data_IF_337818260249
#
_entry.id   IF_337818260249
#
_cell.length_a   1.000
_cell.length_b   1.000
_cell.length_c   1.000
_cell.angle_alpha   90.00
_cell.angle_beta   90.00
_cell.angle_gamma   90.00
#
_symmetry.space_group_name_H-M   'P 1'
#
loop_
_entity.id
_entity.type
_entity.pdbx_description
1 polymer ?
#
# COMPACT_ATOMS: atom_id res chain seq x y z
N UNK A 1 14.02 -8.91 -4.36
CA UNK A 1 14.80 -8.69 -3.29
C UNK A 1 14.85 -10.18 -2.36
N UNK A 2 16.18 -10.62 -2.24
CA UNK A 2 16.47 -11.87 -1.55
C UNK A 2 15.86 -12.10 -0.56
N UNK A 3 15.15 -11.35 -0.19
CA UNK A 3 14.48 -11.19 1.22
C UNK A 3 13.10 -11.76 0.95
N UNK A 4 12.53 -10.29 0.27
CA UNK A 4 11.11 -10.20 -0.09
C UNK A 4 10.46 -10.93 -1.37
N UNK A 5 11.31 -11.06 -1.97
CA UNK A 5 10.96 -11.71 -3.68
C UNK A 5 10.79 -13.44 -3.80
N UNK A 6 12.20 -13.62 -2.53
CA UNK A 6 13.00 -15.03 -3.46
C UNK A 6 14.39 -15.46 -2.77
N UNK A 7 14.85 -16.69 -2.09
CA UNK A 7 15.99 -16.37 -1.48
C UNK A 7 15.52 -17.74 -0.49
N UNK A 8 16.55 -18.52 0.55
CA UNK A 8 16.41 -19.55 1.98
C UNK A 8 15.65 -18.46 2.95
N UNK A 9 15.85 -17.27 3.77
CA UNK A 9 15.27 -16.68 4.60
C UNK A 9 13.89 -16.55 3.97
N UNK A 10 13.47 -16.06 3.17
CA UNK A 10 12.00 -16.39 2.71
C UNK A 10 11.29 -17.70 3.16
N UNK A 11 12.11 -18.57 2.30
CA UNK A 11 11.71 -19.93 2.23
C UNK A 11 11.57 -20.62 3.61
N UNK A 12 12.41 -20.31 4.48
CA UNK A 12 12.40 -20.67 6.11
C UNK A 12 11.45 -20.38 6.93
N UNK A 13 10.98 -18.64 6.61
CA UNK A 13 9.77 -17.94 7.62
C UNK A 13 8.90 -18.95 7.29
N UNK A 14 8.46 -18.73 6.07
CA UNK A 14 7.08 -18.46 5.52
C UNK A 14 6.89 -20.38 5.62
N UNK A 15 7.93 -21.16 5.57
CA UNK A 15 7.80 -22.92 5.65
C UNK A 15 7.42 -23.21 6.90
N UNK A 16 8.13 -22.22 7.81
CA UNK A 16 7.66 -22.44 9.43
C UNK A 16 6.67 -22.10 10.55
N UNK A 17 5.57 -21.09 9.47
CA UNK A 17 4.14 -20.77 9.94
C UNK A 17 4.06 -20.16 11.17
N UNK A 18 5.24 -19.18 11.36
CA UNK A 18 5.29 -18.50 12.62
C UNK A 18 4.57 -17.32 12.49
N UNK A 19 3.91 -17.33 11.66
CA UNK A 19 2.69 -16.08 11.66
C UNK A 19 1.71 -16.88 10.38
N UNK A 20 0.11 -16.23 11.27
CA UNK A 20 -0.83 -16.66 10.19
C UNK A 20 -1.18 -16.34 9.01
N UNK A 21 -0.82 -15.58 9.04
CA UNK A 21 -1.11 -14.59 7.21
C UNK A 21 0.68 -14.46 6.72
N UNK A 22 1.28 -15.32 5.57
CA UNK A 22 1.89 -15.59 5.08
C UNK A 22 2.46 -14.01 3.99
N UNK A 23 1.47 -12.97 4.27
CA UNK A 23 2.11 -11.34 4.06
C UNK A 23 2.74 -10.79 5.24
N UNK A 24 2.43 -11.38 6.48
CA UNK A 24 2.79 -10.60 7.71
C UNK A 24 4.66 -10.27 7.47
N UNK A 25 5.05 -11.55 7.19
CA UNK A 25 6.34 -11.31 7.08
C UNK A 25 7.19 -10.48 6.01
N UNK A 26 6.53 -10.54 4.63
CA UNK A 26 6.57 -9.80 3.98
C UNK A 26 6.21 -8.30 3.97
N UNK A 27 5.55 -8.34 4.48
CA UNK A 27 5.25 -6.45 5.13
C UNK A 27 6.28 -5.75 6.14
N UNK A 28 7.45 -6.34 6.83
CA UNK A 28 7.84 -5.97 7.71
C UNK A 28 9.03 -5.01 6.98
N UNK A 29 9.21 -4.41 7.98
CA UNK A 29 10.40 -3.36 7.52
C UNK A 29 12.11 -4.12 8.35
N UNK A 30 13.08 -4.14 7.62
CA UNK A 30 14.14 -4.35 7.67
C UNK A 30 15.19 -3.16 9.00
N UNK A 31 15.34 -4.24 10.19
CA UNK A 31 16.25 -3.00 11.22
C UNK A 31 17.52 -2.61 10.45
N UNK A 32 17.56 -3.65 9.98
CA UNK A 32 19.33 -2.95 9.15
C UNK A 32 19.44 -3.22 7.48
N UNK A 33 20.24 -2.81 7.24
CA UNK A 33 20.59 -2.97 6.09
C UNK A 33 20.35 -4.26 5.23
N UNK A 34 19.92 -4.77 4.02
CA UNK A 34 20.14 -6.07 3.44
C UNK A 34 20.76 -7.03 3.46
N UNK A 35 21.60 -6.56 3.83
CA UNK A 35 23.16 -7.41 3.35
C UNK A 35 23.60 -7.19 4.95
N UNK A 36 23.61 -6.80 6.15
CA UNK A 36 23.69 -7.31 7.34
C UNK A 36 22.85 -8.28 7.76
N UNK A 37 21.25 -7.95 7.20
CA UNK A 37 20.51 -9.25 7.77
C UNK A 37 20.81 -9.54 7.19
N UNK A 38 21.13 -10.64 5.64
CA UNK A 38 21.72 -11.52 4.90
C UNK A 38 22.37 -12.58 5.96
N UNK A 39 23.71 -11.19 6.35
CA UNK A 39 25.05 -12.15 7.18
C UNK A 39 24.75 -12.65 8.71
N UNK A 40 23.51 -11.96 9.19
CA UNK A 40 22.87 -12.58 10.47
C UNK A 40 22.29 -13.44 9.99
N UNK A 41 21.61 -13.90 9.25
CA UNK A 41 21.03 -15.00 8.37
C UNK A 41 21.85 -16.18 8.48
N UNK A 42 22.94 -15.81 7.58
CA UNK A 42 24.26 -16.77 7.41
C UNK A 42 24.55 -17.56 9.03
N UNK A 43 25.02 -16.25 9.65
CA UNK A 43 25.42 -16.68 11.09
C UNK A 43 24.58 -17.86 11.73
N UNK A 44 23.35 -17.43 11.42
CA UNK A 44 22.12 -17.73 12.29
C UNK A 44 22.06 -19.31 12.01
N UNK A 45 22.37 -19.96 10.61
CA UNK A 45 22.39 -20.98 10.18
C UNK A 45 23.53 -21.92 10.54
N UNK A 46 24.65 -21.27 10.83
CA UNK A 46 25.65 -21.86 11.88
C UNK A 46 25.52 -22.23 13.17
N UNK A 47 24.68 -21.20 13.58
CA UNK A 47 24.77 -21.73 15.36
C UNK A 47 23.28 -22.77 15.44
N UNK A 48 22.04 -22.32 14.20
CA UNK A 48 21.29 -23.20 14.16
C UNK A 48 20.89 -24.50 12.89
N UNK A 49 21.89 -25.07 12.86
CA UNK A 49 21.70 -25.83 11.45
C UNK A 49 20.04 -26.69 11.39
N UNK A 50 19.02 -26.61 12.59
CA UNK A 50 18.29 -27.61 12.31
C UNK A 50 17.17 -26.27 12.91
N UNK A 51 17.28 -25.26 13.00
CA UNK A 51 16.07 -24.02 14.03
C UNK A 51 14.23 -24.42 14.22
N UNK A 52 14.35 -24.73 15.54
CA UNK A 52 13.13 -24.50 15.55
C UNK A 52 12.05 -23.12 14.92
N UNK A 53 10.90 -23.47 15.05
CA UNK A 53 10.18 -21.85 15.21
C UNK A 53 10.05 -20.91 15.53
N UNK A 54 10.15 -21.71 17.07
CA UNK A 54 10.50 -20.63 18.10
C UNK A 54 12.15 -19.95 17.75
N UNK A 55 13.40 -20.20 17.39
CA UNK A 55 14.65 -19.74 16.98
C UNK A 55 14.31 -19.08 15.41
N UNK A 56 13.35 -19.34 14.57
CA UNK A 56 13.14 -18.81 13.38
C UNK A 56 12.38 -17.34 13.71
N UNK A 57 11.28 -17.69 14.64
CA UNK A 57 10.97 -16.42 15.14
C UNK A 57 11.38 -15.41 16.17
N UNK A 58 12.49 -16.07 16.95
CA UNK A 58 13.08 -14.95 17.64
C UNK A 58 14.24 -13.67 16.38
N UNK A 59 15.23 -14.95 15.48
CA UNK A 59 15.74 -14.42 14.37
C UNK A 59 14.88 -13.30 13.58
N UNK A 60 13.68 -12.99 13.20
CA UNK A 60 13.06 -12.35 12.66
C UNK A 60 13.07 -11.28 13.81
N UNK A 61 12.32 -11.63 14.82
CA UNK A 61 12.01 -10.06 15.81
C UNK A 61 13.03 -9.59 15.90
N UNK A 62 14.32 -10.07 16.06
CA UNK A 62 15.37 -9.18 16.06
C UNK A 62 16.38 -8.69 14.56
N UNK A 63 15.66 -8.92 13.85
CA UNK A 63 16.17 -8.31 12.11
C UNK A 63 15.28 -7.23 11.47
N UNK A 64 13.50 -7.16 11.84
CA UNK A 64 12.44 -7.25 11.37
C UNK A 64 11.67 -6.01 12.14
N UNK A 65 11.36 -5.02 12.22
CA UNK A 65 10.44 -4.18 12.22
C UNK A 65 8.72 -4.58 11.93
N UNK A 66 7.51 -4.71 13.31
CA UNK A 66 6.49 -4.82 12.33
C UNK A 66 5.55 -4.18 11.72
N UNK A 67 5.30 -5.15 10.97
CA UNK A 67 4.26 -4.58 9.72
C UNK A 67 3.70 -3.18 9.99
N UNK A 68 3.15 -2.28 9.12
CA UNK A 68 2.67 -1.29 9.06
C UNK A 68 3.63 0.15 9.74
N UNK A 69 4.70 -0.08 10.04
CA UNK A 69 5.73 1.16 10.31
C UNK A 69 5.97 1.79 9.21
N UNK A 70 6.32 1.68 7.56
CA UNK A 70 6.24 2.02 6.72
C UNK A 70 4.92 3.04 6.45
N UNK A 71 4.01 3.41 7.22
CA UNK A 71 2.86 4.44 6.93
C UNK A 71 2.30 4.68 8.18
N UNK A 72 1.57 5.71 7.42
CA UNK A 72 0.88 6.78 8.09
C UNK A 72 -0.14 7.39 8.12
N UNK A 73 -1.29 7.15 8.88
CA UNK A 73 -2.76 7.46 8.73
C UNK A 73 -2.53 9.12 8.42
N UNK A 74 -3.75 9.14 7.63
CA UNK A 74 -3.99 10.64 7.12
C UNK A 74 -5.15 10.87 6.82
N UNK A 75 -5.88 11.59 6.91
CA UNK A 75 -7.27 12.36 6.96
C UNK A 75 -6.92 12.81 5.67
N UNK A 76 -7.54 12.57 4.11
CA UNK A 76 -7.41 13.28 3.61
C UNK A 76 -7.67 15.14 3.02
N UNK A 77 -6.69 15.64 2.27
CA UNK A 77 -7.72 17.51 2.83
C UNK A 77 -8.24 18.07 2.56
N UNK A 78 -8.66 17.46 1.13
CA UNK A 78 -10.37 17.35 0.53
C UNK A 78 -11.21 16.81 1.08
N UNK A 79 -11.04 16.12 2.22
CA UNK A 79 -12.27 15.71 2.94
C UNK A 79 -13.47 16.41 3.78
N UNK A 80 -14.96 16.72 3.60
CA UNK A 80 -15.84 17.26 4.10
C UNK A 80 -16.92 16.52 4.47
N UNK A 81 -16.84 16.80 5.77
CA UNK A 81 -17.71 16.38 6.83
C UNK A 81 -19.49 16.62 6.23
N UNK A 82 -19.61 17.29 5.23
CA UNK A 82 -21.04 17.44 4.52
C UNK A 82 -20.90 17.39 3.02
N UNK A 83 -20.23 15.96 2.56
CA UNK A 83 -20.28 15.96 1.04
C UNK A 83 -21.59 15.93 0.22
N UNK A 84 -21.24 16.58 -0.74
CA UNK A 84 -22.92 16.67 -1.81
C UNK A 84 -23.99 16.43 -2.07
N UNK A 85 -23.32 15.05 -2.28
CA UNK A 85 -23.62 13.87 -2.62
C UNK A 85 -25.35 13.37 -1.94
N UNK A 86 -24.85 13.61 -0.45
CA UNK A 86 -26.05 13.33 0.92
C UNK A 86 -26.87 14.26 0.59
N UNK A 87 -27.02 15.46 -0.23
CA UNK A 87 -28.51 15.98 -0.16
C UNK A 87 -29.07 15.32 -1.20
N UNK A 88 -28.38 14.97 -1.92
CA UNK A 88 -29.79 14.05 -3.45
C UNK A 88 -30.06 12.92 -3.14
N UNK A 89 -30.00 12.18 -1.47
CA UNK A 89 -30.38 11.16 -0.74
C UNK A 89 -31.39 11.48 -0.18
N UNK A 90 -32.59 11.08 -0.38
CA UNK A 90 -33.94 11.28 0.25
C UNK A 90 -34.32 10.74 1.22
N UNK A 91 -33.72 9.50 1.05
CA UNK A 91 -34.41 8.42 2.02
C UNK A 91 -33.23 8.21 3.56
N UNK A 92 -34.36 8.98 4.21
CA UNK A 92 -33.19 8.70 5.39
C UNK A 92 -32.10 7.72 6.18
N UNK A 93 -32.67 6.43 5.98
CA UNK A 93 -31.82 5.47 6.34
C UNK A 93 -30.27 5.42 4.87
N UNK A 94 -30.64 5.35 3.86
CA UNK A 94 -29.73 5.28 2.88
C UNK A 94 -28.77 6.47 3.00
N UNK A 95 -29.26 7.59 3.48
CA UNK A 95 -28.44 8.36 3.51
C UNK A 95 -27.31 8.59 4.56
N UNK A 96 -28.17 8.16 5.84
CA UNK A 96 -26.89 8.25 6.78
C UNK A 96 -25.96 6.76 6.65
N UNK A 97 -26.43 5.56 5.84
CA UNK A 97 -24.94 4.96 5.63
C UNK A 97 -24.38 5.04 4.27
N UNK A 98 -24.67 6.22 3.71
CA UNK A 98 -23.42 6.65 2.67
C UNK A 98 -22.68 7.58 3.95
N UNK A 99 -23.77 8.06 4.25
CA UNK A 99 -22.42 8.95 5.19
C UNK A 99 -21.49 8.54 6.11
N UNK A 100 -22.23 7.06 6.82
CA UNK A 100 -21.06 6.01 7.62
C UNK A 100 -19.46 5.26 6.32
N UNK A 101 -20.65 5.38 5.28
CA UNK A 101 -19.62 5.28 3.75
C UNK A 101 -18.61 5.74 3.84
N UNK A 102 -18.96 7.57 3.46
CA UNK A 102 -18.17 8.36 3.19
C UNK A 102 -16.64 8.43 4.69
N UNK A 103 -17.37 8.42 5.58
CA UNK A 103 -16.41 8.60 7.47
C UNK A 103 -15.23 7.63 7.06
N UNK A 104 -15.37 6.71 6.51
CA UNK A 104 -14.45 5.75 5.68
C UNK A 104 -13.32 6.45 5.64
N UNK A 105 -13.20 7.14 4.29
CA UNK A 105 -12.44 7.78 4.31
C UNK A 105 -11.16 8.60 4.24
N UNK A 106 -11.50 8.82 5.84
CA UNK A 106 -10.57 9.20 6.49
C UNK A 106 -9.79 8.31 7.48
N UNK A 107 -10.57 7.19 8.03
CA UNK A 107 -10.08 5.27 8.19
C UNK A 107 -8.85 4.90 6.89
N UNK A 108 -9.13 5.07 5.71
CA UNK A 108 -8.55 4.19 4.46
C UNK A 108 -7.51 5.35 3.88
N UNK A 109 -7.04 6.65 4.53
CA UNK A 109 -6.06 7.47 3.70
C UNK A 109 -4.88 6.70 4.66
N UNK A 110 -3.30 6.70 3.45
CA UNK A 110 -2.38 6.31 3.83
C UNK A 110 -1.59 7.09 3.50
N UNK A 111 -0.53 7.53 3.79
CA UNK A 111 0.95 8.17 3.40
C UNK A 111 1.93 7.61 3.79
N UNK A 112 2.93 7.01 2.56
CA UNK A 112 4.00 6.27 2.62
C UNK A 112 4.91 7.10 3.64
N UNK A 113 5.48 6.68 4.30
CA UNK A 113 7.28 7.38 5.36
C UNK A 113 8.08 7.94 4.06
N UNK A 114 8.71 8.95 4.27
CA UNK A 114 9.69 9.25 3.91
C UNK A 114 11.11 8.74 4.26
N UNK A 115 11.48 7.63 4.92
CA UNK A 115 12.32 6.82 5.28
C UNK A 115 12.38 5.68 4.31
N UNK A 116 10.96 5.60 3.40
CA UNK A 116 10.88 4.64 2.10
C UNK A 116 11.80 5.14 1.06
N UNK A 117 11.25 6.53 0.55
CA UNK A 117 12.30 6.90 0.09
C UNK A 117 13.69 7.06 0.25
N UNK A 118 13.98 7.19 1.40
CA UNK A 118 15.51 7.49 1.65
C UNK A 118 16.09 6.15 1.67
N UNK A 119 15.79 4.91 2.39
CA UNK A 119 15.93 3.90 2.93
C UNK A 119 15.09 2.04 1.85
N UNK A 120 14.82 2.78 0.54
CA UNK A 120 14.29 2.24 0.09
C UNK A 120 14.72 0.44 0.10
N UNK A 121 15.71 0.15 0.08
CA UNK A 121 16.14 -1.73 0.01
C UNK A 121 15.62 -1.69 1.78
N UNK A 122 15.26 -1.19 2.76
CA UNK A 122 14.65 -1.77 4.00
C UNK A 122 13.33 -2.08 4.04
N UNK A 123 12.55 -1.85 2.57
CA UNK A 123 11.26 -2.08 2.53
C UNK A 123 11.14 -2.97 1.43
N UNK A 124 9.67 -3.52 1.90
CA UNK A 124 9.00 -4.06 0.78
C UNK A 124 8.32 -2.98 -0.22
N UNK A 125 7.52 -2.12 1.08
CA UNK A 125 6.51 -1.32 0.32
C UNK A 125 7.00 -0.11 -1.01
N UNK A 126 6.45 0.00 -1.84
CA UNK A 126 7.28 1.04 -2.59
C UNK A 126 6.97 2.38 -2.46
N UNK A 127 7.85 3.58 -2.19
CA UNK A 127 7.48 4.89 -2.35
C UNK A 127 6.79 5.65 -3.39
N UNK A 128 5.81 6.24 -2.98
CA UNK A 128 5.02 6.77 -3.42
C UNK A 128 4.73 8.06 -3.44
N UNK A 129 4.90 9.45 -3.52
CA UNK A 129 4.75 10.70 -3.23
C UNK A 129 3.67 11.36 -2.42
N UNK A 130 2.62 11.21 -3.34
CA UNK A 130 1.00 11.52 -2.56
C UNK A 130 0.76 10.45 -1.71
N UNK A 131 -0.41 10.62 -0.69
CA UNK A 131 -1.65 10.22 0.18
C UNK A 131 -2.17 9.43 -1.16
N UNK A 132 -2.94 7.97 -0.49
CA UNK A 132 -3.25 7.00 -1.50
C UNK A 132 -4.63 6.33 -0.47
N UNK A 133 -5.58 6.51 -1.03
CA UNK A 133 -6.87 5.65 0.08
C UNK A 133 -6.80 3.66 -0.12
N UNK A 134 -6.69 3.13 0.85
CA UNK A 134 -6.44 1.43 0.51
C UNK A 134 -7.33 0.48 0.78
N UNK A 135 -7.90 -0.54 0.38
CA UNK A 135 -8.98 -1.16 0.62
C UNK A 135 -9.16 -1.97 2.13
N UNK A 136 -8.12 -1.92 2.77
CA UNK A 136 -8.15 -1.71 4.34
C UNK A 136 -7.86 -3.45 4.73
N UNK A 137 -8.56 -3.41 6.31
CA UNK A 137 -8.36 -4.51 6.89
C UNK A 137 -6.22 -4.94 6.98
N UNK A 138 -6.46 -6.53 6.08
CA UNK A 138 -4.95 -7.00 5.87
C UNK A 138 -4.12 -6.17 4.69
N UNK A 139 -5.04 -5.21 4.04
CA UNK A 139 -4.28 -4.63 3.08
C UNK A 139 -4.22 -2.95 3.27
N UNK A 140 -2.57 -2.70 3.32
CA UNK A 140 -2.39 -1.84 3.39
C UNK A 140 -1.41 -0.72 2.53
N UNK A 141 -1.40 -1.59 1.36
CA UNK A 141 -0.76 -0.43 0.07
C UNK A 141 -2.02 -0.36 -0.55
N UNK A 142 -1.41 0.63 -1.52
CA UNK A 142 -2.86 0.53 -2.78
C UNK A 142 -2.51 -0.53 -3.61
N UNK A 143 -3.87 -0.89 -4.08
CA UNK A 143 -4.59 -1.82 -5.24
C UNK A 143 -4.50 -1.04 -6.49
N UNK A 144 -3.89 -1.74 -7.63
CA UNK A 144 -4.24 -0.96 -8.79
C UNK A 144 -5.96 -1.03 -9.25
N UNK A 145 -6.21 -1.94 -9.86
CA UNK A 145 -7.75 -1.97 -10.59
C UNK A 145 -8.67 -1.53 -8.88
N UNK A 146 -8.39 -1.86 -7.78
CA UNK A 146 -9.31 -1.64 -6.94
C UNK A 146 -9.56 -0.19 -6.56
N UNK A 147 -8.54 0.71 -7.16
CA UNK A 147 -8.11 2.02 -6.99
C UNK A 147 -9.49 2.34 -7.72
N UNK A 148 -9.89 2.15 -9.33
CA UNK A 148 -10.56 3.03 -9.93
C UNK A 148 -12.24 3.06 -9.37
N UNK A 149 -13.05 1.91 -8.88
CA UNK A 149 -13.78 2.11 -7.83
C UNK A 149 -13.40 2.89 -6.80
N UNK A 150 -12.35 2.93 -5.81
CA UNK A 150 -12.36 4.13 -4.89
C UNK A 150 -12.06 5.59 -5.33
N UNK A 151 -11.66 5.46 -6.59
CA UNK A 151 -11.35 6.99 -7.08
C UNK A 151 -13.02 7.13 -7.30
N UNK A 152 -13.75 6.62 -8.20
CA UNK A 152 -15.38 6.75 -8.56
C UNK A 152 -16.46 7.32 -7.47
N UNK A 153 -15.89 6.45 -5.49
CA UNK A 153 -16.23 6.99 -4.76
C UNK A 153 -15.23 8.58 -3.98
N UNK A 154 -14.72 8.68 -4.46
CA UNK A 154 -14.06 9.80 -3.82
C UNK A 154 -14.47 11.25 -5.13
N UNK A 155 -14.78 11.03 -6.59
CA UNK A 155 -15.07 11.96 -6.85
C UNK A 155 -16.73 12.55 -6.91
N UNK A 156 -17.38 11.28 -6.54
CA UNK A 156 -18.71 11.37 -5.49
C UNK A 156 -18.73 12.42 -4.61
N UNK A 157 -17.28 11.72 -3.53
CA UNK A 157 -17.70 12.63 -2.25
C UNK A 157 -16.70 13.98 -2.85
N UNK A 158 -16.59 14.71 -3.55
CA UNK A 158 -16.24 15.81 -3.96
C UNK A 158 -14.71 15.81 -3.82
N UNK A 159 -13.89 14.78 -3.17
CA UNK A 159 -12.07 14.74 -3.46
C UNK A 159 -11.31 14.46 -4.47
N UNK A 160 -11.47 15.57 -5.13
CA UNK A 160 -11.04 15.48 -6.58
C UNK A 160 -9.56 15.59 -6.24
N UNK A 161 -8.71 16.21 -5.28
CA UNK A 161 -7.18 16.57 -5.19
C UNK A 161 -6.82 15.29 -4.34
N UNK A 162 -7.46 14.35 -3.70
CA UNK A 162 -7.10 13.12 -3.35
C UNK A 162 -7.07 11.96 -4.73
N UNK A 163 -7.97 12.18 -5.56
CA UNK A 163 -8.06 11.49 -7.01
C UNK A 163 -6.45 12.09 -7.50
N UNK A 164 -6.41 13.47 -8.06
CA UNK A 164 -5.20 13.83 -8.84
C UNK A 164 -4.07 12.89 -7.76
N UNK A 165 -3.77 13.25 -6.23
CA UNK A 165 -2.17 12.52 -5.91
C UNK A 165 -2.61 11.17 -6.35
N UNK A 166 -3.47 10.42 -5.98
CA UNK A 166 -3.63 8.79 -6.43
C UNK A 166 -3.07 8.60 -8.21
N UNK A 167 -3.74 9.69 -8.85
CA UNK A 167 -2.88 9.15 -9.84
C UNK A 167 -1.92 9.60 -10.56
N UNK A 168 -1.21 10.91 -9.78
CA UNK A 168 0.21 10.96 -9.78
C UNK A 168 1.03 10.15 -9.43
N UNK A 169 1.02 8.69 -8.21
CA UNK A 169 1.18 8.20 -7.78
C UNK A 169 1.38 6.94 -8.83
N UNK A 170 0.32 6.73 -9.82
CA UNK A 170 0.31 5.46 -10.37
C UNK A 170 1.43 6.48 -11.80
N UNK A 171 0.95 7.56 -12.60
CA UNK A 171 2.03 7.72 -13.05
C UNK A 171 3.44 7.66 -12.94
N UNK A 172 3.79 8.19 -11.87
CA UNK A 172 4.82 7.66 -11.06
C UNK A 172 5.78 6.28 -11.02
N UNK A 173 4.90 4.90 -11.14
CA UNK A 173 5.08 4.12 -10.70
C UNK A 173 5.51 3.35 -12.27
N UNK A 174 4.63 4.17 -13.71
CA UNK A 174 4.66 3.52 -14.68
C UNK A 174 5.94 4.16 -15.42
N UNK A 175 6.39 5.30 -15.09
CA UNK A 175 7.49 6.06 -15.29
C UNK A 175 8.93 4.87 -14.60
N UNK A 176 8.94 4.87 -13.40
CA UNK A 176 9.80 4.02 -12.65
C UNK A 176 9.77 2.43 -13.35
N UNK A 177 8.33 1.46 -13.46
CA UNK A 177 8.01 0.33 -13.91
C UNK A 177 7.93 -0.05 -15.27
N UNK A 178 7.40 0.67 -16.33
CA UNK A 178 6.76 1.17 -17.29
C UNK A 178 5.27 0.48 -17.06
N UNK A 179 4.89 -0.20 -15.99
CA UNK A 179 3.40 -0.44 -15.92
C UNK A 179 3.27 0.02 -14.27
N UNK A 180 1.80 -0.05 -14.10
CA UNK A 180 1.09 -0.03 -13.07
C UNK A 180 1.34 -1.40 -12.44
N UNK A 181 1.98 -1.40 -11.15
CA UNK A 181 2.25 -2.97 -10.11
C UNK A 181 0.88 -3.36 -9.86
N UNK A 182 0.74 -4.64 -9.73
CA UNK A 182 -0.27 -4.87 -8.55
C UNK A 182 -1.06 -4.54 -7.54
N UNK A 183 -0.08 -3.93 -6.56
CA UNK A 183 -0.40 -3.25 -5.32
C UNK A 183 1.59 -2.38 -5.38
N UNK A 184 1.11 -1.83 -4.04
CA UNK A 184 2.80 -0.49 -3.55
C UNK A 184 3.54 -1.89 -2.89
N UNK A 185 3.99 -2.81 -3.76
CA UNK A 185 4.95 -3.49 -3.13
C UNK A 185 5.79 -4.32 -3.77
N UNK A 186 7.29 -4.38 -3.52
CA UNK A 186 8.36 -5.02 -4.33
C UNK A 186 7.93 -6.67 -4.88
N UNK A 187 7.39 -7.15 -3.83
CA UNK A 187 6.83 -8.50 -4.59
C UNK A 187 5.62 -8.47 -5.31
N UNK A 188 5.25 -7.25 -5.99
CA UNK A 188 4.31 -7.33 -6.88
C UNK A 188 4.58 -6.78 -8.41
N UNK A 189 6.77 -6.46 -7.87
CA UNK A 189 6.92 -5.44 -9.38
C UNK A 189 7.30 -6.45 -10.51
N UNK A 190 7.07 -7.47 -10.82
CA UNK A 190 7.00 -8.25 -12.02
C UNK A 190 5.63 -8.12 -12.34
N UNK A 191 4.77 -8.12 -11.91
CA UNK A 191 2.49 -8.82 -12.12
C UNK A 191 2.02 -6.55 -12.25
N UNK A 192 0.97 -7.02 -12.66
CA UNK A 192 0.05 -6.03 -12.82
C UNK A 192 -1.35 -6.30 -12.57
N UNK A 193 -2.37 -5.72 -12.71
CA UNK A 193 -3.51 -5.68 -12.74
C UNK A 193 -4.52 -5.18 -13.85
N UNK A 194 -5.75 -5.54 -13.75
CA UNK A 194 -6.59 -4.99 -15.27
C UNK A 194 -6.32 -3.80 -15.30
N UNK A 195 -5.88 -2.98 -16.61
CA UNK A 195 -5.61 -1.70 -17.21
C UNK A 195 -6.39 -0.38 -16.46
N UNK A 196 -6.78 0.00 -15.33
CA UNK A 196 -7.25 0.77 -15.33
C UNK A 196 -7.41 2.45 -15.37
N UNK A 197 -5.77 2.79 -15.93
CA UNK A 197 -4.81 4.45 -15.33
C UNK A 197 -6.13 5.25 -16.31
N UNK A 198 -5.72 4.89 -17.88
CA UNK A 198 -6.52 5.67 -18.76
C UNK A 198 -7.88 6.03 -18.17
N UNK A 199 -8.74 5.14 -17.67
CA UNK A 199 -10.11 4.89 -17.50
C UNK A 199 -10.15 6.30 -16.16
N UNK A 200 -9.41 6.03 -15.32
CA UNK A 200 -8.91 6.80 -14.01
C UNK A 200 -8.94 8.20 -14.08
N UNK A 201 -8.14 8.62 -15.12
CA UNK A 201 -7.51 9.79 -15.33
C UNK A 201 -8.85 10.45 -16.17
N UNK A 202 -9.79 9.75 -17.06
CA UNK A 202 -10.37 10.18 -17.66
C UNK A 202 -12.18 10.47 -16.83
N UNK A 203 -11.92 9.98 -15.70
CA UNK A 203 -13.05 9.98 -14.56
C UNK A 203 -12.96 11.43 -13.50
N UNK A 204 -11.28 11.72 -13.71
CA UNK A 204 -10.90 12.41 -12.95
C UNK A 204 -10.86 13.88 -13.93
N UNK A 205 -10.96 13.79 -15.39
CA UNK A 205 -10.98 14.88 -16.32
C UNK A 205 -12.17 15.16 -16.18
N UNK A 206 -13.21 13.96 -16.52
CA UNK A 206 -14.25 14.68 -16.57
C UNK A 206 -15.72 15.53 -15.64
N UNK A 207 -14.99 14.78 -14.34
CA UNK A 207 -15.52 15.72 -13.17
C UNK A 207 -14.63 16.69 -12.60
N UNK A 208 -13.69 17.34 -13.07
CA UNK A 208 -12.33 18.51 -12.88
C UNK A 208 -12.78 19.62 -13.81
N UNK A 209 -12.56 19.12 -15.19
CA UNK A 209 -12.27 19.53 -16.67
C UNK A 209 -11.22 20.01 -16.59
N UNK A 210 -9.83 19.51 -15.73
CA UNK A 210 -8.84 19.39 -15.82
C UNK A 210 -8.02 18.99 -17.18
N UNK A 211 -7.69 19.42 -17.95
CA UNK A 211 -6.83 19.14 -19.45
C UNK A 211 -6.07 19.21 -19.32
N UNK A 212 -4.78 20.00 -18.43
CA UNK A 212 -4.05 20.12 -18.00
C UNK A 212 -3.36 19.38 -17.92
N UNK A 213 -3.89 18.47 -16.73
CA UNK A 213 -3.52 17.49 -16.74
C UNK A 213 -2.91 15.72 -17.47
N UNK A 214 -3.49 16.35 -18.76
CA UNK A 214 -3.49 15.41 -19.87
C UNK A 214 -2.08 15.31 -20.70
N UNK A 215 -1.30 17.07 -20.14
CA UNK A 215 0.02 16.59 -20.85
C UNK A 215 1.34 16.57 -20.36
#
# INVERSE_FOLDING_TARGET
SQIYCQGKLLDMVQKAKIFEDGKHFVDMKLKFLPTVVLDNFEQFLIDYPNPTPVKIKEFVFDNFDPPGSELIDVVPADFSESPKFLERIHDANVREWASELHQLWKKLGKKVVDDVRDNPSQYSILYVPHPTIVPGGRFREFYYWDSYWTIRGLLVSGMTDTVKGMLLNFLALVERFGFVPNGGRIYYSQRSQPPFLIPMVKEYVDATGDTEFLR
#
